data_IF_630013416536
#
_entry.id   IF_630013416536
#
_cell.length_a   1.000
_cell.length_b   1.000
_cell.length_c   1.000
_cell.angle_alpha   90.00
_cell.angle_beta   90.00
_cell.angle_gamma   90.00
#
_symmetry.space_group_name_H-M   'P 1'
#
loop_
_entity.id
_entity.type
_entity.pdbx_description
1 polymer ?
#
# COMPACT_ATOMS: atom_id res chain seq x y z
N UNK A 1 4.87 -7.36 -3.89
CA UNK A 1 3.35 -6.64 -4.01
C UNK A 1 3.59 -5.12 -4.34
N UNK A 2 2.96 -4.56 -5.33
CA UNK A 2 2.87 -2.97 -5.41
C UNK A 2 1.63 -2.36 -4.61
N UNK A 3 2.03 -1.50 -4.04
CA UNK A 3 1.42 -0.93 -3.24
C UNK A 3 1.79 0.89 -3.83
N UNK A 4 0.23 1.88 -3.71
CA UNK A 4 0.15 2.88 -4.06
C UNK A 4 -0.04 3.85 -2.67
N UNK A 5 0.29 4.87 -2.51
CA UNK A 5 0.46 5.64 -1.18
C UNK A 5 -0.59 6.57 -1.87
N UNK A 6 -1.34 7.35 -0.71
CA UNK A 6 -2.68 7.79 -0.59
C UNK A 6 -2.70 8.54 0.63
N UNK A 7 -3.10 9.82 0.41
CA UNK A 7 -3.62 11.18 1.59
C UNK A 7 -5.34 10.22 2.38
N UNK A 8 -5.17 10.76 3.38
CA UNK A 8 -6.19 10.13 4.11
C UNK A 8 -7.75 10.79 3.47
N UNK A 9 -7.58 12.24 3.42
CA UNK A 9 -8.39 12.86 2.49
C UNK A 9 -8.85 12.56 0.98
N UNK A 10 -7.64 11.75 0.05
CA UNK A 10 -8.40 10.90 -0.87
C UNK A 10 -9.00 9.25 -0.51
N UNK A 11 -8.94 8.95 0.54
CA UNK A 11 -9.85 7.81 0.77
C UNK A 11 -11.86 7.68 0.91
N UNK A 12 -12.23 7.61 -0.09
CA UNK A 12 -13.65 7.51 0.77
C UNK A 12 -14.50 6.02 0.10
N UNK A 13 -15.35 5.56 1.43
CA UNK A 13 -16.07 4.44 1.23
C UNK A 13 -17.27 4.80 0.49
N UNK A 14 -17.42 4.45 -0.69
CA UNK A 14 -18.95 4.53 -2.01
C UNK A 14 -19.66 3.42 -1.54
N UNK A 15 -19.31 2.19 -0.88
CA UNK A 15 -20.04 1.00 -0.94
C UNK A 15 -19.55 0.35 0.00
N UNK A 16 -20.16 -1.20 0.22
CA UNK A 16 -19.93 -2.06 0.96
C UNK A 16 -19.19 -2.14 2.54
N UNK A 17 -19.49 -0.84 3.31
CA UNK A 17 -18.80 -0.82 4.79
C UNK A 17 -18.82 -1.61 5.46
N UNK A 18 -20.28 -2.63 5.40
CA UNK A 18 -20.82 -3.23 6.59
C UNK A 18 -20.07 -4.53 6.25
N UNK A 19 -19.05 -4.50 4.81
CA UNK A 19 -18.37 -6.07 4.85
C UNK A 19 -17.00 -5.72 5.11
N UNK A 20 -16.57 -4.21 5.34
CA UNK A 20 -15.46 -4.04 5.99
C UNK A 20 -14.90 -4.61 7.41
N UNK A 21 -13.61 -5.17 7.49
CA UNK A 21 -13.23 -5.47 9.07
C UNK A 21 -11.71 -5.37 8.58
N UNK A 22 -11.22 -4.71 10.02
CA UNK A 22 -10.09 -4.14 10.85
C UNK A 22 -9.70 -5.21 11.54
N UNK A 23 -8.17 -5.25 11.42
CA UNK A 23 -7.46 -5.81 11.68
C UNK A 23 -6.03 -5.11 12.75
N UNK A 24 -6.20 -4.83 13.64
CA UNK A 24 -4.97 -4.15 14.63
C UNK A 24 -3.80 -5.08 14.64
N UNK A 25 -2.83 -4.65 13.65
CA UNK A 25 -1.64 -5.32 13.79
C UNK A 25 -0.51 -4.53 14.65
N UNK A 26 -0.17 -5.20 15.42
CA UNK A 26 1.03 -4.50 16.59
C UNK A 26 2.08 -5.49 16.41
N UNK A 27 2.71 -6.43 15.65
CA UNK A 27 3.07 -6.98 15.24
C UNK A 27 3.99 -6.53 13.92
N UNK A 28 4.81 -5.41 13.92
CA UNK A 28 5.69 -4.28 12.82
C UNK A 28 7.02 -4.18 13.34
N UNK A 29 7.73 -4.37 12.33
CA UNK A 29 9.15 -4.04 12.62
C UNK A 29 9.35 -2.64 13.56
N UNK A 30 8.37 -1.59 13.35
CA UNK A 30 8.25 -0.30 13.53
C UNK A 30 8.16 -0.15 15.07
N UNK A 31 7.48 -1.47 15.75
CA UNK A 31 6.97 -0.94 16.64
C UNK A 31 6.03 -0.56 16.65
N UNK A 32 4.95 0.08 15.89
CA UNK A 32 3.65 0.99 14.91
C UNK A 32 2.67 0.29 14.56
N UNK A 33 1.50 0.22 15.76
CA UNK A 33 0.27 -0.44 15.45
C UNK A 33 -0.18 0.39 13.86
N UNK A 34 -0.24 -0.78 12.62
CA UNK A 34 -0.94 -0.21 11.30
C UNK A 34 -2.63 -1.27 11.79
N UNK A 35 -3.56 -0.37 11.12
CA UNK A 35 -4.85 -1.20 10.91
C UNK A 35 -4.67 -1.69 9.22
N UNK A 36 -5.27 -2.83 9.32
CA UNK A 36 -5.53 -3.52 8.15
C UNK A 36 -6.48 -3.58 7.83
N UNK A 37 -7.08 -3.02 5.92
CA UNK A 37 -8.53 -3.13 6.57
C UNK A 37 -8.90 -4.27 5.02
N UNK A 38 -9.36 -5.39 5.43
CA UNK A 38 -10.33 -5.90 4.34
C UNK A 38 -11.74 -6.10 4.18
N UNK A 39 -12.24 -6.79 2.82
CA UNK A 39 -13.73 -7.42 2.92
C UNK A 39 -13.81 -8.80 3.69
N UNK A 40 -14.84 -8.81 4.36
CA UNK A 40 -15.08 -10.17 5.03
C UNK A 40 -15.57 -11.17 4.22
N UNK A 41 -15.99 -11.01 2.85
CA UNK A 41 -16.57 -11.40 2.07
C UNK A 41 -15.91 -12.05 1.15
N UNK A 42 -14.72 -11.78 0.57
CA UNK A 42 -13.80 -12.14 -0.14
C UNK A 42 -12.27 -12.54 0.66
N UNK A 43 -12.01 -11.98 2.00
CA UNK A 43 -10.83 -11.73 1.89
C UNK A 43 -9.70 -10.45 1.59
N UNK A 44 -10.18 -10.31 0.33
CA UNK A 44 -9.18 -8.95 -0.46
C UNK A 44 -9.02 -7.84 0.79
N UNK A 45 -7.36 -7.24 0.45
CA UNK A 45 -7.14 -6.46 1.05
C UNK A 45 -7.40 -5.48 0.92
N UNK A 46 -8.58 -3.87 1.41
CA UNK A 46 -8.32 -2.95 0.70
C UNK A 46 -7.29 -1.65 0.71
N UNK A 47 -7.15 -1.57 2.26
CA UNK A 47 -6.32 -0.12 2.04
C UNK A 47 -5.61 -0.96 3.86
N UNK A 48 -4.26 -0.31 4.02
CA UNK A 48 -3.83 -0.24 5.02
C UNK A 48 -3.70 1.54 5.72
N UNK A 49 -3.89 1.65 6.87
CA UNK A 49 -3.60 2.74 7.77
C UNK A 49 -2.70 2.94 8.82
N UNK A 50 -1.81 3.41 9.14
CA UNK A 50 -1.04 3.03 10.53
C UNK A 50 -1.68 4.30 11.48
N UNK A 51 -1.47 3.80 12.61
CA UNK A 51 -2.43 4.13 13.70
C UNK A 51 -2.61 5.97 13.72
N UNK A 52 -1.21 6.75 13.76
CA UNK A 52 -0.34 7.84 13.65
C UNK A 52 0.06 8.42 12.77
N UNK A 53 -0.37 7.40 10.90
CA UNK A 53 0.71 8.18 9.96
C UNK A 53 -0.82 8.88 9.08
N UNK A 54 -0.34 9.35 8.50
CA UNK A 54 -0.96 10.64 7.66
C UNK A 54 -1.08 9.79 5.48
N UNK A 55 -0.83 9.12 6.09
CA UNK A 55 -0.80 8.13 4.29
C UNK A 55 -1.91 6.30 4.68
N UNK A 56 -2.54 6.64 3.55
CA UNK A 56 -3.01 5.11 3.47
C UNK A 56 -2.28 4.55 1.84
N UNK A 57 -2.27 2.91 2.24
CA UNK A 57 -1.41 2.28 1.99
C UNK A 57 -2.92 1.59 1.19
N UNK A 58 -2.84 1.36 -0.81
CA UNK A 58 -3.91 0.75 -1.47
C UNK A 58 -3.04 -0.36 -1.83
N UNK A 59 -3.63 -1.66 -2.27
CA UNK A 59 -2.70 -2.29 -3.52
C UNK A 59 -3.15 -2.02 -4.77
N UNK A 60 -2.09 -1.73 -5.26
CA UNK A 60 -1.96 -0.73 -6.95
C UNK A 60 -3.05 -2.03 -7.83
N UNK A 61 -2.99 -3.11 -7.45
CA UNK A 61 -4.06 -3.64 -8.81
C UNK A 61 -5.06 -3.61 -8.41
N UNK A 62 -5.81 -2.84 -7.15
CA UNK A 62 -7.17 -2.93 -7.17
C UNK A 62 -7.68 -1.53 -7.12
N UNK A 63 -6.69 -0.49 -7.84
CA UNK A 63 -6.67 1.01 -8.75
C UNK A 63 -6.90 0.62 -9.92
N UNK A 64 -7.98 1.10 -11.06
CA UNK A 64 -8.06 1.46 -12.45
C UNK A 64 -6.95 2.36 -12.46
N UNK A 65 -6.22 2.10 -13.79
CA UNK A 65 -5.43 2.75 -14.50
C UNK A 65 -3.68 2.12 -13.79
N UNK A 66 -3.59 1.28 -13.20
CA UNK A 66 -2.13 0.40 -12.39
C UNK A 66 -1.56 0.40 -13.51
N UNK A 67 -2.03 -0.49 -14.30
CA UNK A 67 -0.78 -0.66 -16.07
C UNK A 67 -0.06 0.35 -16.52
N UNK A 68 -0.16 1.68 -16.19
CA UNK A 68 0.18 2.28 -16.50
C UNK A 68 1.68 2.77 -15.54
N UNK A 69 1.57 2.24 -14.27
CA UNK A 69 2.15 2.84 -13.37
C UNK A 69 3.87 2.16 -13.26
N UNK A 70 4.64 2.93 -13.12
CA UNK A 70 6.08 2.12 -12.88
C UNK A 70 6.60 2.18 -11.53
N UNK A 71 6.81 1.12 -10.58
CA UNK A 71 7.42 1.18 -9.38
C UNK A 71 8.28 2.99 -9.21
N UNK A 72 8.00 3.75 -7.87
CA UNK A 72 8.90 4.43 -7.47
C UNK A 72 9.96 4.22 -6.72
N UNK A 73 9.84 2.87 -5.56
CA UNK A 73 10.55 3.03 -4.34
C UNK A 73 10.40 1.38 -4.24
N UNK A 74 11.46 0.64 -4.11
CA UNK A 74 11.19 -0.69 -2.91
C UNK A 74 11.26 -0.07 -1.84
N UNK A 75 10.50 -1.37 -0.78
CA UNK A 75 10.12 -1.16 0.60
C UNK A 75 10.49 -2.61 1.39
N UNK A 76 11.23 -2.58 2.45
CA UNK A 76 11.59 -4.03 2.63
C UNK A 76 12.56 -4.82 1.47
N UNK A 77 13.61 -4.40 0.59
CA UNK A 77 14.14 -5.08 -0.15
C UNK A 77 15.26 -5.96 0.25
N UNK A 78 15.58 -5.83 1.63
CA UNK A 78 16.32 -6.62 2.49
C UNK A 78 15.53 -7.99 2.66
N UNK A 79 14.51 -8.17 2.35
CA UNK A 79 13.46 -9.84 2.49
C UNK A 79 13.19 -9.97 1.00
N UNK A 80 13.69 -9.53 -0.01
CA UNK A 80 13.41 -9.76 -1.11
C UNK A 80 13.75 -11.55 -1.13
N UNK A 81 13.01 -12.51 -1.72
CA UNK A 81 13.34 -13.91 -2.24
C UNK A 81 14.71 -13.66 -3.12
N UNK A 82 15.61 -14.80 -2.67
CA UNK A 82 16.74 -14.55 -3.59
C UNK A 82 16.74 -14.60 -4.74
N UNK A 83 15.57 -15.94 -5.54
CA UNK A 83 15.06 -16.01 -7.04
C UNK A 83 14.38 -14.33 -7.53
N UNK A 84 14.34 -13.22 -6.85
CA UNK A 84 13.69 -12.43 -7.54
C UNK A 84 14.85 -11.42 -8.06
N UNK A 85 14.87 -11.08 -9.56
CA UNK A 85 15.48 -10.25 -10.03
C UNK A 85 15.65 -8.42 -9.03
N UNK A 86 16.53 -7.61 -9.19
CA UNK A 86 16.15 -6.13 -8.62
C UNK A 86 15.23 -5.50 -9.51
N UNK A 87 14.61 -4.94 -8.98
CA UNK A 87 13.25 -3.95 -9.84
C UNK A 87 14.19 -2.51 -10.24
N UNK A 88 14.19 -2.14 -11.34
CA UNK A 88 14.56 -1.19 -12.23
C UNK A 88 14.02 0.61 -11.58
N UNK A 89 14.23 1.33 -11.28
CA UNK A 89 13.24 2.45 -10.99
C UNK A 89 13.58 3.26 -11.89
N UNK A 90 13.05 3.92 -12.31
CA UNK A 90 12.89 5.21 -13.58
C UNK A 90 13.31 6.69 -12.12
N UNK A 91 15.18 6.87 -12.99
CA UNK A 91 15.34 7.70 -12.44
C UNK A 91 14.96 8.85 -12.65
N UNK A 92 14.49 10.33 -11.74
CA UNK A 92 14.29 11.21 -11.82
C UNK A 92 15.14 12.35 -12.20
N UNK A 93 14.67 12.77 -13.64
CA UNK A 93 15.05 13.51 -14.23
C UNK A 93 15.42 14.96 -13.24
N UNK A 94 17.11 15.04 -12.96
CA UNK A 94 16.82 16.80 -12.17
C UNK A 94 16.05 17.65 -12.36
N UNK A 95 15.74 18.34 -11.78
CA UNK A 95 15.06 19.49 -11.87
C UNK A 95 15.97 20.68 -12.24
N UNK A 96 15.78 21.34 -13.33
CA UNK A 96 16.70 22.10 -13.90
C UNK A 96 16.57 23.33 -12.36
N UNK A 97 17.69 23.81 -11.74
CA UNK A 97 17.46 24.81 -11.07
C UNK A 97 17.35 26.06 -11.72
#
# INVERSE_FOLDING_TARGET
MAHSYWKPKQLRITRGESSIRHYSDCDTQSGNTIIRSFCSNCGASLFVKAAKGDFIIAQASAIEGHQNWTPKKEVFGENRATWLKEIAFTSKKKAKL
#
